data_IF_701699095556
#
_entry.id   IF_701699095556
#
_cell.length_a   1.000
_cell.length_b   1.000
_cell.length_c   1.000
_cell.angle_alpha   90.00
_cell.angle_beta   90.00
_cell.angle_gamma   90.00
#
_symmetry.space_group_name_H-M   'P 1'
#
loop_
_entity.id
_entity.type
_entity.pdbx_description
1 polymer ?
#
# COMPACT_ATOMS: atom_id res chain seq x y z
N UNK A 1 -16.80 31.28 8.59
CA UNK A 1 -15.87 30.41 9.40
C UNK A 1 -15.87 30.65 11.18
N UNK A 2 -15.48 31.67 11.52
CA UNK A 2 -15.15 31.88 12.72
C UNK A 2 -16.21 31.47 13.82
N UNK A 3 -17.42 31.43 13.00
CA UNK A 3 -18.50 31.30 13.99
C UNK A 3 -18.92 29.29 14.34
N UNK A 4 -17.76 28.96 13.56
CA UNK A 4 -17.74 27.21 13.40
C UNK A 4 -16.59 27.03 14.27
N UNK A 5 -15.08 27.41 14.25
CA UNK A 5 -14.08 27.47 14.71
C UNK A 5 -14.26 27.79 16.07
N UNK A 6 -15.23 28.56 16.61
CA UNK A 6 -15.56 28.96 18.03
C UNK A 6 -16.63 28.36 18.45
N UNK A 7 -17.03 27.07 17.90
CA UNK A 7 -18.50 26.01 18.50
C UNK A 7 -17.69 25.25 19.06
N UNK A 8 -18.19 24.98 20.60
CA UNK A 8 -17.26 23.99 21.68
C UNK A 8 -17.48 22.63 20.95
N UNK A 9 -18.60 22.21 20.36
CA UNK A 9 -18.45 20.59 19.90
C UNK A 9 -17.79 20.29 18.70
N UNK A 10 -17.16 21.44 17.74
CA UNK A 10 -16.01 21.50 16.66
C UNK A 10 -14.53 21.35 17.31
N UNK A 11 -14.34 22.08 18.80
CA UNK A 11 -13.07 21.78 19.65
C UNK A 11 -13.03 20.91 19.82
N UNK A 12 -14.54 20.09 20.66
CA UNK A 12 -13.98 18.85 21.44
C UNK A 12 -14.08 17.69 20.02
N UNK A 13 -14.50 17.40 19.16
CA UNK A 13 -14.06 16.62 18.26
C UNK A 13 -12.61 16.70 17.62
N UNK A 14 -12.56 17.69 17.84
CA UNK A 14 -10.86 17.91 16.82
C UNK A 14 -9.72 17.25 18.13
N UNK A 15 -10.13 17.72 19.27
CA UNK A 15 -9.44 17.09 20.48
C UNK A 15 -9.59 15.77 20.70
N UNK A 16 -10.74 15.33 20.64
CA UNK A 16 -11.63 13.36 20.14
C UNK A 16 -10.28 12.89 19.14
N UNK A 17 -10.67 13.63 17.90
CA UNK A 17 -9.98 12.83 17.11
C UNK A 17 -8.75 12.44 16.88
N UNK A 18 -7.92 13.80 17.29
CA UNK A 18 -6.46 14.13 17.57
C UNK A 18 -6.41 12.39 18.81
N UNK A 19 -6.83 12.25 19.73
CA UNK A 19 -6.62 11.32 20.33
C UNK A 19 -7.00 9.86 20.02
N UNK A 20 -8.01 9.79 19.22
CA UNK A 20 -8.28 8.55 19.30
C UNK A 20 -7.03 8.47 17.57
N UNK A 21 -7.20 9.12 16.35
CA UNK A 21 -6.35 9.08 15.44
C UNK A 21 -4.63 8.77 15.46
N UNK A 22 -4.81 9.70 16.55
CA UNK A 22 -3.12 9.85 16.99
C UNK A 22 -2.78 8.55 18.07
N UNK A 23 -3.42 8.04 18.59
CA UNK A 23 -3.66 6.58 19.56
C UNK A 23 -3.39 5.54 18.49
N UNK A 24 -4.33 5.40 17.69
CA UNK A 24 -3.88 4.26 16.19
C UNK A 24 -2.66 5.06 14.84
N UNK A 25 -1.68 5.89 14.69
CA UNK A 25 -0.66 6.39 14.58
C UNK A 25 0.08 5.65 15.25
N UNK A 26 0.20 6.14 16.73
CA UNK A 26 1.50 5.68 17.57
C UNK A 26 1.66 4.34 18.04
N UNK A 27 0.37 3.54 17.93
CA UNK A 27 0.27 1.82 17.96
C UNK A 27 0.60 1.13 16.44
N UNK A 28 0.65 2.19 15.62
CA UNK A 28 1.09 1.49 14.55
C UNK A 28 2.64 1.51 14.45
N UNK A 29 3.70 2.76 14.69
CA UNK A 29 5.00 2.96 14.68
C UNK A 29 5.37 2.49 16.12
N UNK A 30 4.73 1.62 17.20
CA UNK A 30 5.40 1.05 18.21
C UNK A 30 5.02 -0.96 17.53
N UNK A 31 4.65 -0.88 16.25
CA UNK A 31 4.31 -2.34 16.54
C UNK A 31 3.13 -2.96 17.19
N UNK A 32 2.25 -2.22 17.61
CA UNK A 32 1.19 -2.57 18.18
C UNK A 32 -0.20 -2.90 17.85
N UNK A 33 -0.05 -2.76 16.87
CA UNK A 33 -1.38 -2.67 15.60
C UNK A 33 -0.58 -2.79 13.86
N UNK A 34 -1.32 -3.71 13.16
CA UNK A 34 -1.11 -4.04 12.29
C UNK A 34 -2.00 -3.25 11.35
N UNK A 35 -1.82 -2.78 9.52
CA UNK A 35 -2.44 -1.87 8.87
C UNK A 35 -4.02 -2.75 8.75
N UNK A 36 -4.65 -3.18 9.58
CA UNK A 36 -6.09 -4.05 9.71
C UNK A 36 -7.24 -3.36 9.68
N UNK A 37 -8.69 -4.33 9.66
CA UNK A 37 -9.53 -3.88 10.21
C UNK A 37 -9.57 -3.55 11.29
N UNK A 38 -9.33 -3.67 12.49
CA UNK A 38 -8.72 -2.65 13.50
C UNK A 38 -8.48 -1.14 13.43
N UNK A 39 -7.31 -1.03 12.44
CA UNK A 39 -7.11 0.10 12.62
C UNK A 39 -7.54 0.88 11.17
N UNK A 40 -8.31 0.37 10.95
CA UNK A 40 -9.56 1.42 9.57
C UNK A 40 -10.86 1.08 9.19
N UNK A 41 -11.46 -0.22 10.03
CA UNK A 41 -12.42 -0.30 10.53
C UNK A 41 -12.77 0.11 12.08
N UNK A 42 -12.75 -0.41 12.47
CA UNK A 42 -13.05 -0.34 14.44
C UNK A 42 -12.83 0.99 14.94
N UNK A 43 -11.20 1.28 14.49
CA UNK A 43 -11.14 2.70 15.33
C UNK A 43 -11.85 3.61 15.02
N UNK A 44 -12.21 4.03 13.29
CA UNK A 44 -13.04 4.69 13.02
C UNK A 44 -14.82 4.94 13.68
N UNK A 45 -14.76 3.84 13.91
CA UNK A 45 -16.27 3.47 13.87
C UNK A 45 -16.44 3.70 15.80
N UNK A 46 -15.42 3.59 16.44
CA UNK A 46 -15.64 3.88 17.96
C UNK A 46 -15.35 5.43 18.09
N UNK A 47 -14.30 6.19 17.49
CA UNK A 47 -14.55 7.44 17.13
C UNK A 47 -15.67 7.82 16.89
N UNK A 48 -16.17 7.66 15.54
CA UNK A 48 -17.74 7.67 15.07
C UNK A 48 -18.90 7.67 16.18
N UNK A 49 -18.46 6.36 17.08
CA UNK A 49 -19.73 6.48 18.31
C UNK A 49 -19.41 7.61 19.44
N UNK A 50 -18.26 7.68 19.40
CA UNK A 50 -17.80 9.23 20.53
C UNK A 50 -18.74 10.85 19.88
N UNK A 51 -18.12 10.82 18.86
CA UNK A 51 -18.89 11.84 18.61
C UNK A 51 -20.24 11.74 18.43
N UNK A 52 -20.76 10.71 18.11
CA UNK A 52 -22.91 10.50 17.96
C UNK A 52 -23.13 10.77 19.55
N UNK A 53 -22.43 10.40 20.87
CA UNK A 53 -22.88 10.56 21.68
C UNK A 53 -22.75 11.88 22.46
N UNK A 54 -22.20 12.55 21.84
CA UNK A 54 -22.08 14.37 22.70
C UNK A 54 -23.10 15.28 22.73
N UNK A 55 -23.32 15.84 23.32
CA UNK A 55 -24.51 16.99 23.90
C UNK A 55 -24.97 18.38 22.81
N UNK A 56 -23.56 18.27 22.32
CA UNK A 56 -23.88 19.27 21.43
C UNK A 56 -22.69 18.99 19.94
N UNK A 57 -23.55 19.14 19.06
CA UNK A 57 -23.28 18.12 18.16
C UNK A 57 -23.40 18.87 16.30
N UNK A 58 -23.47 19.81 16.05
CA UNK A 58 -23.78 20.63 15.13
C UNK A 58 -22.84 20.42 13.88
N UNK A 59 -21.84 20.89 14.61
CA UNK A 59 -20.14 20.55 13.96
C UNK A 59 -19.36 19.61 14.42
N UNK A 60 -19.74 18.62 15.18
CA UNK A 60 -18.70 17.79 15.78
C UNK A 60 -18.61 16.79 14.56
N UNK A 61 -19.37 15.91 14.13
CA UNK A 61 -18.66 15.42 12.75
C UNK A 61 -17.99 15.73 11.68
N UNK A 62 -18.52 17.05 11.39
CA UNK A 62 -17.83 17.66 10.46
C UNK A 62 -15.89 18.10 10.65
N UNK A 63 -15.64 18.52 12.35
CA UNK A 63 -14.56 18.82 12.77
C UNK A 63 -13.90 17.16 13.01
N UNK A 64 -14.87 16.14 13.14
CA UNK A 64 -13.99 14.98 13.19
C UNK A 64 -13.43 14.39 11.45
N UNK A 65 -14.16 14.70 10.88
CA UNK A 65 -13.58 13.96 9.40
C UNK A 65 -12.67 15.20 9.20
N UNK A 66 -12.77 16.76 9.42
CA UNK A 66 -12.04 17.47 8.76
C UNK A 66 -10.24 16.92 9.08
N UNK A 67 -10.33 17.16 10.82
CA UNK A 67 -9.38 16.38 11.78
C UNK A 67 -8.92 15.33 11.07
N UNK A 68 -9.05 14.07 10.95
CA UNK A 68 -8.80 13.08 10.23
C UNK A 68 -8.12 13.11 9.24
N UNK A 69 -8.89 13.88 7.89
CA UNK A 69 -8.65 14.26 7.07
C UNK A 69 -7.22 14.80 6.60
N UNK A 70 -7.05 15.97 7.52
CA UNK A 70 -5.82 16.66 7.89
C UNK A 70 -4.32 15.85 8.71
N UNK A 71 -5.11 15.43 9.40
CA UNK A 71 -4.19 14.10 10.59
C UNK A 71 -3.67 12.51 9.19
N UNK A 72 -4.30 12.49 8.27
CA UNK A 72 -3.56 11.88 7.11
C UNK A 72 -3.09 12.39 6.55
N UNK A 73 -3.38 13.63 5.90
CA UNK A 73 -2.42 14.06 5.20
C UNK A 73 -0.77 14.14 5.88
N UNK A 74 -0.96 14.51 7.31
CA UNK A 74 0.48 15.11 8.07
C UNK A 74 1.25 14.13 8.04
N UNK A 75 0.65 12.58 7.71
CA UNK A 75 1.55 11.46 7.66
C UNK A 75 2.34 11.15 6.39
N UNK A 76 1.75 12.12 5.46
CA UNK A 76 2.70 12.50 3.75
C UNK A 76 4.00 13.06 4.11
N UNK A 77 3.96 13.95 5.11
CA UNK A 77 4.86 15.16 5.51
C UNK A 77 6.29 14.24 5.90
N UNK A 78 6.36 13.77 6.84
CA UNK A 78 7.54 12.89 7.49
C UNK A 78 8.02 11.30 6.24
N UNK A 79 7.29 11.02 4.81
CA UNK A 79 7.16 10.08 4.37
C UNK A 79 6.79 8.91 4.55
N UNK A 80 5.70 8.69 5.39
CA UNK A 80 5.46 7.55 5.79
C UNK A 80 4.26 6.66 5.06
N UNK A 81 3.55 7.70 4.23
CA UNK A 81 2.53 7.11 3.64
C UNK A 81 2.63 7.53 2.43
N UNK A 82 2.48 6.37 1.09
CA UNK A 82 2.02 7.64 -0.07
C UNK A 82 0.63 8.42 -0.35
N UNK A 83 0.54 8.90 -1.14
CA UNK A 83 -0.54 9.47 -1.10
C UNK A 83 -1.89 9.12 -1.53
N UNK A 84 -1.41 8.41 -3.02
CA UNK A 84 -2.48 7.03 -3.08
C UNK A 84 -2.90 6.26 -1.91
N UNK A 85 -2.41 5.56 -1.09
CA UNK A 85 -3.02 5.24 0.05
C UNK A 85 -3.51 6.18 1.16
N UNK A 86 -3.26 7.07 1.31
CA UNK A 86 -3.95 8.26 2.37
C UNK A 86 -5.34 8.12 1.65
N UNK A 87 -5.29 8.59 0.47
CA UNK A 87 -6.68 8.56 -0.77
C UNK A 87 -7.63 7.73 -0.41
N UNK A 88 -6.86 6.22 -1.02
CA UNK A 88 -7.33 5.19 -0.28
C UNK A 88 -8.10 5.00 0.84
N UNK A 89 -6.80 5.29 2.53
CA UNK A 89 -7.57 5.26 3.63
C UNK A 89 -8.25 6.59 4.02
N UNK A 90 -8.88 7.15 3.43
CA UNK A 90 -9.83 8.43 3.53
C UNK A 90 -11.11 7.81 3.20
N UNK A 91 -10.93 7.40 1.94
CA UNK A 91 -11.95 6.57 1.29
C UNK A 91 -12.88 5.58 2.20
N UNK A 92 -12.22 4.53 3.10
CA UNK A 92 -12.64 3.82 3.82
C UNK A 92 -12.87 4.61 5.34
N UNK A 93 -11.75 4.99 6.28
CA UNK A 93 -12.15 5.66 7.32
C UNK A 93 -13.58 6.81 7.22
N UNK A 94 -13.99 7.54 6.76
CA UNK A 94 -14.71 8.54 6.81
C UNK A 94 -16.07 8.20 6.74
N UNK A 95 -16.08 6.72 5.74
CA UNK A 95 -18.00 6.14 5.69
C UNK A 95 -17.86 5.42 7.43
N UNK A 96 -16.63 4.83 7.77
CA UNK A 96 -16.67 4.07 8.89
C UNK A 96 -16.73 5.04 10.08
N UNK A 97 -16.39 6.38 10.08
CA UNK A 97 -16.94 7.25 11.56
C UNK A 97 -17.92 7.74 11.21
N UNK A 98 -18.79 8.09 10.39
CA UNK A 98 -20.20 7.74 9.84
C UNK A 98 -20.85 7.01 10.26
N UNK A 99 -20.65 6.00 10.32
CA UNK A 99 -20.68 4.63 10.41
C UNK A 99 -21.06 4.42 12.22
N UNK A 100 -20.41 4.66 12.74
CA UNK A 100 -20.43 4.76 14.17
C UNK A 100 -21.24 5.82 14.67
N UNK A 101 -21.10 6.88 14.24
CA UNK A 101 -22.25 8.01 14.58
C UNK A 101 -23.45 7.81 14.40
N UNK A 102 -23.96 7.19 12.92
CA UNK A 102 -25.03 6.76 13.02
C UNK A 102 -25.45 5.93 13.90
N UNK A 103 -24.90 4.66 14.42
CA UNK A 103 -25.57 3.44 15.26
C UNK A 103 -25.23 4.50 16.53
N UNK A 104 -24.45 5.40 17.29
CA UNK A 104 -24.99 5.94 18.49
C UNK A 104 -25.80 6.48 17.84
N UNK A 105 -26.13 7.30 16.84
CA UNK A 105 -27.59 7.97 17.03
C UNK A 105 -29.20 7.09 17.34
N UNK A 106 -28.53 5.93 16.61
CA UNK A 106 -29.94 4.76 16.50
C UNK A 106 -30.04 4.38 18.10
N UNK A 107 -29.14 3.93 18.50
CA UNK A 107 -28.59 3.40 19.88
C UNK A 107 -29.28 3.83 21.12
N UNK A 108 -28.99 5.74 20.83
CA UNK A 108 -29.49 6.86 21.44
C UNK A 108 -31.00 7.25 21.44
N UNK A 109 -31.75 6.50 20.25
CA UNK A 109 -33.16 6.58 19.69
C UNK A 109 -33.64 5.52 20.46
N UNK A 110 -33.02 4.62 20.72
CA UNK A 110 -33.70 3.26 21.69
C UNK A 110 -33.37 3.28 23.37
N UNK A 111 -32.70 4.67 23.81
CA UNK A 111 -32.69 5.36 25.22
C UNK A 111 -31.60 4.14 25.55
N UNK A 112 -30.60 3.39 25.28
CA UNK A 112 -29.87 2.78 25.62
C UNK A 112 -28.39 3.47 26.39
N UNK A 113 -28.11 4.71 25.88
CA UNK A 113 -26.97 5.37 25.72
C UNK A 113 -27.86 6.77 26.20
N UNK A 114 -27.09 7.73 27.15
CA UNK A 114 -27.31 9.04 27.56
C UNK A 114 -25.80 9.97 27.17
N UNK A 115 -26.75 11.29 26.51
CA UNK A 115 -25.42 12.28 25.75
C UNK A 115 -25.09 12.74 26.65
N UNK A 116 -23.52 12.92 26.59
CA UNK A 116 -22.21 13.80 27.26
C UNK A 116 -21.07 14.55 26.69
N UNK A 117 -20.71 15.45 27.36
CA UNK A 117 -19.72 16.28 26.98
C UNK A 117 -18.56 15.52 28.05
N UNK A 118 -18.43 15.07 28.85
CA UNK A 118 -17.17 14.29 29.82
C UNK A 118 -16.23 13.97 28.58
N UNK A 119 -15.19 14.35 28.84
CA UNK A 119 -14.49 13.81 27.78
C UNK A 119 -13.99 12.32 28.17
N UNK A 120 -13.72 11.76 29.57
CA UNK A 120 -13.79 10.72 30.13
C UNK A 120 -14.78 9.39 29.61
N UNK A 121 -15.88 10.11 29.57
CA UNK A 121 -17.25 9.25 29.15
C UNK A 121 -17.01 8.94 27.38
N UNK A 122 -16.25 9.99 26.76
CA UNK A 122 -16.19 10.22 25.00
C UNK A 122 -14.98 9.08 25.06
N UNK A 123 -14.00 8.73 25.83
CA UNK A 123 -13.08 8.07 25.44
C UNK A 123 -13.28 6.32 26.21
N UNK A 124 -14.31 6.13 26.66
CA UNK A 124 -14.64 4.80 26.53
C UNK A 124 -14.83 4.03 25.15
N UNK A 125 -15.65 4.49 24.50
CA UNK A 125 -15.52 3.43 23.25
C UNK A 125 -14.01 3.27 22.51
N UNK A 126 -12.85 3.88 23.15
CA UNK A 126 -11.70 3.65 22.56
C UNK A 126 -11.17 2.29 23.41
N UNK A 127 -11.66 1.99 24.60
CA UNK A 127 -11.36 0.85 24.74
C UNK A 127 -11.34 -0.14 24.66
N UNK A 128 -12.16 -0.69 23.41
CA UNK A 128 -12.49 -1.79 22.44
C UNK A 128 -11.27 -2.00 21.47
N UNK A 129 -10.53 -1.23 20.82
CA UNK A 129 -9.36 -0.53 20.45
C UNK A 129 -7.91 -1.22 20.88
N UNK A 130 -8.11 -0.13 22.36
CA UNK A 130 -7.06 -0.81 22.79
C UNK A 130 -6.60 -1.66 23.39
N UNK A 131 -7.76 -2.55 23.39
CA UNK A 131 -7.83 -4.43 23.52
C UNK A 131 -7.75 -4.93 22.26
N UNK A 132 -8.74 -4.65 20.91
CA UNK A 132 -8.14 -5.83 19.33
C UNK A 132 -6.87 -5.05 18.90
N UNK A 133 -6.35 -4.11 19.41
CA UNK A 133 -5.31 -3.63 18.54
C UNK A 133 -3.66 -4.73 18.92
N UNK A 134 -3.57 -4.64 19.62
CA UNK A 134 -2.44 -5.57 20.39
C UNK A 134 -2.95 -7.16 19.66
N UNK A 135 -4.11 -7.38 20.87
CA UNK A 135 -4.60 -8.56 20.82
C UNK A 135 -4.59 -9.24 19.18
N UNK A 136 -4.59 -8.56 18.35
CA UNK A 136 -4.50 -8.95 16.64
C UNK A 136 -3.49 -9.18 16.23
N UNK A 137 -2.44 -8.48 16.35
CA UNK A 137 -1.08 -8.10 16.30
C UNK A 137 -0.45 -9.53 16.84
N UNK A 138 -0.67 -9.77 18.57
CA UNK A 138 -0.12 -11.01 19.00
C UNK A 138 -0.32 -12.77 18.68
N UNK A 139 -1.92 -12.34 18.05
CA UNK A 139 -2.46 -13.36 17.95
C UNK A 139 -2.84 -14.03 16.17
N UNK A 140 -2.33 -12.83 15.67
CA UNK A 140 -2.38 -13.23 14.25
C UNK A 140 -1.21 -14.08 14.03
N UNK A 141 -1.25 -15.51 13.78
CA UNK A 141 -0.07 -15.95 13.29
C UNK A 141 -0.46 -16.26 11.72
N UNK A 142 0.04 -15.45 11.11
CA UNK A 142 -0.15 -14.83 9.45
C UNK A 142 0.36 -16.27 9.00
N UNK A 143 -0.69 -16.86 8.38
CA UNK A 143 -0.99 -17.50 6.78
C UNK A 143 -0.62 -16.16 5.73
N UNK A 144 0.65 -16.05 5.62
CA UNK A 144 0.58 -15.23 4.26
C UNK A 144 0.32 -15.74 3.20
N UNK A 145 -0.76 -15.18 2.75
CA UNK A 145 -1.56 -15.34 1.46
C UNK A 145 -0.72 -15.14 0.15
N UNK A 146 0.11 -15.90 -0.42
CA UNK A 146 1.12 -15.31 -1.19
C UNK A 146 0.12 -15.50 -2.71
N UNK A 147 0.50 -14.70 -3.25
CA UNK A 147 -0.91 -13.64 -4.68
C UNK A 147 0.19 -13.62 -5.60
N UNK A 148 -0.11 -13.95 -7.11
CA UNK A 148 0.57 -14.07 -7.89
C UNK A 148 0.04 -12.97 -8.97
N UNK A 149 0.92 -12.14 -9.48
CA UNK A 149 0.90 -11.17 -11.03
C UNK A 149 1.09 -11.65 -12.11
N UNK A 150 0.48 -12.30 -12.64
CA UNK A 150 0.92 -12.17 -14.03
C UNK A 150 0.93 -11.40 -15.45
N UNK A 151 1.96 -11.11 -15.79
CA UNK A 151 1.84 -10.27 -17.41
C UNK A 151 2.42 -10.70 -18.31
N UNK A 152 2.13 -11.00 -19.41
CA UNK A 152 2.36 -11.74 -20.61
C UNK A 152 2.60 -10.55 -21.77
N UNK A 153 3.64 -10.49 -22.72
CA UNK A 153 3.66 -9.61 -24.00
C UNK A 153 4.67 -10.44 -24.92
N UNK A 154 4.02 -10.44 -26.44
CA UNK A 154 4.62 -11.00 -27.15
C UNK A 154 5.60 -10.32 -27.96
N UNK A 155 6.75 -10.56 -28.18
CA UNK A 155 8.01 -9.63 -28.68
C UNK A 155 8.32 -10.46 -30.08
N UNK A 156 8.96 -9.69 -31.02
CA UNK A 156 8.94 -9.86 -32.45
C UNK A 156 10.78 -10.25 -32.36
N UNK A 157 11.33 -10.70 -31.80
CA UNK A 157 12.61 -11.09 -31.07
C UNK A 157 13.23 -13.09 -30.80
N UNK A 158 13.87 -13.30 -31.31
CA UNK A 158 13.63 -14.85 -30.37
C UNK A 158 14.32 -15.00 -28.60
N UNK A 159 13.98 -16.02 -28.55
CA UNK A 159 14.34 -15.97 -26.54
C UNK A 159 15.28 -15.70 -26.44
N UNK A 160 16.37 -15.54 -26.93
CA UNK A 160 17.71 -15.72 -26.41
C UNK A 160 18.05 -14.19 -26.36
N UNK A 161 17.45 -13.56 -27.75
CA UNK A 161 17.62 -12.06 -27.75
C UNK A 161 17.49 -11.33 -26.50
N UNK A 162 15.17 -11.61 -26.02
CA UNK A 162 14.72 -11.01 -25.03
C UNK A 162 15.35 -11.29 -24.15
N UNK A 163 15.85 -12.42 -23.45
CA UNK A 163 16.38 -12.74 -22.31
C UNK A 163 17.35 -11.84 -22.24
N UNK A 164 18.83 -12.18 -23.14
CA UNK A 164 19.65 -11.29 -22.92
C UNK A 164 19.48 -9.59 -22.91
N UNK A 165 18.37 -9.00 -23.49
CA UNK A 165 18.13 -7.94 -22.79
C UNK A 165 17.50 -7.81 -21.40
N UNK A 166 16.48 -8.72 -21.25
CA UNK A 166 16.21 -8.48 -19.80
C UNK A 166 16.89 -9.16 -18.17
N UNK A 167 17.66 -9.66 -18.22
CA UNK A 167 18.55 -10.22 -17.35
C UNK A 167 19.37 -9.19 -16.47
N UNK A 168 19.95 -7.95 -17.19
CA UNK A 168 20.56 -6.82 -16.43
C UNK A 168 20.07 -5.76 -17.20
N UNK A 169 19.52 -4.92 -17.01
CA UNK A 169 19.07 -3.56 -17.05
C UNK A 169 19.82 -2.79 -16.76
N UNK A 170 20.85 -1.73 -17.18
CA UNK A 170 21.09 -0.84 -16.57
C UNK A 170 20.51 0.59 -16.41
N UNK A 171 19.47 0.94 -17.42
CA UNK A 171 18.44 2.02 -17.11
C UNK A 171 16.95 1.71 -17.47
N UNK A 172 16.12 2.03 -17.11
CA UNK A 172 15.09 2.36 -16.82
C UNK A 172 14.35 3.82 -17.78
N UNK A 173 14.24 3.83 -18.28
CA UNK A 173 13.66 5.10 -19.01
C UNK A 173 12.33 5.62 -20.56
N UNK A 174 12.08 4.66 -20.42
CA UNK A 174 10.42 4.50 -21.47
C UNK A 174 9.76 4.90 -21.03
N UNK A 175 8.49 4.56 -21.48
CA UNK A 175 7.17 5.46 -20.87
C UNK A 175 6.41 5.11 -19.81
N UNK A 176 6.50 5.60 -18.50
CA UNK A 176 6.18 5.28 -17.40
C UNK A 176 4.44 5.24 -17.63
N UNK A 177 3.56 3.87 -16.88
CA UNK A 177 2.39 4.15 -16.76
C UNK A 177 1.86 5.04 -15.63
N UNK A 178 0.74 5.27 -15.75
CA UNK A 178 0.15 6.33 -14.78
C UNK A 178 0.63 5.87 -13.60
N UNK A 179 0.01 5.20 -12.55
CA UNK A 179 0.53 5.15 -11.34
C UNK A 179 1.91 4.92 -11.01
N UNK A 180 2.69 4.81 -11.40
CA UNK A 180 4.29 4.78 -11.40
C UNK A 180 4.68 6.33 -12.00
N UNK A 181 4.03 7.39 -12.85
CA UNK A 181 4.07 8.56 -12.83
C UNK A 181 3.89 9.16 -10.91
N UNK A 182 2.74 8.65 -10.40
CA UNK A 182 2.09 9.23 -9.34
C UNK A 182 3.07 8.64 -7.84
N UNK A 183 2.69 7.74 -7.33
CA UNK A 183 3.47 7.23 -6.38
C UNK A 183 3.71 5.66 -5.63
N UNK A 184 3.35 5.14 -7.21
CA UNK A 184 4.20 3.76 -6.52
C UNK A 184 6.00 3.59 -6.74
N UNK A 185 6.84 2.92 -6.13
CA UNK A 185 8.35 2.61 -6.64
C UNK A 185 8.32 2.66 -8.14
N UNK A 186 9.44 3.27 -8.54
CA UNK A 186 9.90 3.11 -10.18
C UNK A 186 11.16 2.55 -10.07
N UNK A 187 10.75 1.22 -10.98
CA UNK A 187 12.57 0.41 -11.13
C UNK A 187 13.26 1.27 -12.06
N UNK A 188 14.74 1.60 -11.69
CA UNK A 188 16.07 2.63 -12.60
C UNK A 188 17.01 1.57 -12.87
N UNK A 189 17.49 0.87 -12.35
CA UNK A 189 18.18 -0.48 -13.11
C UNK A 189 17.98 -1.76 -12.11
N UNK A 190 18.59 -2.90 -12.97
CA UNK A 190 18.48 -4.20 -12.34
C UNK A 190 20.24 -5.01 -12.78
N UNK A 191 20.63 -4.96 -11.74
CA UNK A 191 22.10 -5.48 -12.47
C UNK A 191 22.52 -7.09 -11.49
N UNK A 192 22.36 -8.15 -12.67
CA UNK A 192 22.75 -9.74 -11.97
C UNK A 192 24.03 -10.10 -12.01
N UNK A 193 24.60 -10.07 -11.22
CA UNK A 193 26.29 -10.20 -11.22
C UNK A 193 26.55 -11.61 -11.77
N UNK A 194 26.23 -12.60 -12.16
CA UNK A 194 26.53 -13.69 -12.79
C UNK A 194 25.49 -14.55 -13.44
N UNK A 195 25.60 -15.29 -14.41
CA UNK A 195 24.40 -16.45 -15.13
C UNK A 195 24.55 -17.32 -14.80
N UNK A 196 24.73 -17.51 -13.35
CA UNK A 196 24.33 -18.94 -12.82
C UNK A 196 23.11 -19.23 -11.76
N UNK A 197 23.17 -20.27 -11.25
CA UNK A 197 22.37 -20.39 -9.84
C UNK A 197 22.84 -20.10 -8.73
N UNK A 198 22.00 -19.57 -8.07
CA UNK A 198 22.44 -18.70 -6.65
C UNK A 198 23.43 -17.52 -6.89
N UNK A 199 23.77 -16.78 -7.86
CA UNK A 199 23.96 -15.44 -8.24
C UNK A 199 22.81 -14.52 -8.02
N UNK A 200 23.21 -13.36 -7.78
CA UNK A 200 22.12 -12.23 -7.34
C UNK A 200 21.80 -11.17 -8.32
N UNK A 201 20.47 -10.77 -8.10
CA UNK A 201 20.03 -9.82 -9.11
C UNK A 201 19.39 -8.69 -8.08
N UNK A 202 20.17 -7.62 -8.21
CA UNK A 202 19.91 -6.46 -7.55
C UNK A 202 18.53 -5.22 -8.00
N UNK A 203 17.31 -4.93 -8.19
CA UNK A 203 16.80 -3.72 -8.44
C UNK A 203 16.74 -2.85 -7.68
N UNK A 204 17.11 -1.37 -8.19
CA UNK A 204 16.94 -0.30 -7.46
C UNK A 204 15.78 0.74 -7.80
N UNK A 205 15.08 1.23 -7.28
CA UNK A 205 13.92 1.33 -7.28
C UNK A 205 14.24 3.49 -6.62
N UNK A 206 13.44 4.39 -7.48
CA UNK A 206 13.65 5.46 -6.64
C UNK A 206 12.11 5.72 -6.45
N UNK A 207 11.35 6.81 -5.57
CA UNK A 207 10.10 7.47 -5.38
C UNK A 207 9.22 7.95 -6.48
N UNK A 208 8.30 7.68 -6.66
CA UNK A 208 7.39 8.17 -7.26
C UNK A 208 7.38 9.97 -7.68
N UNK A 209 6.91 10.55 -8.57
CA UNK A 209 6.84 11.71 -8.59
C UNK A 209 6.34 12.24 -7.52
N UNK A 210 5.36 11.81 -7.11
CA UNK A 210 4.57 12.34 -5.83
C UNK A 210 4.80 11.79 -4.55
N UNK A 211 5.69 11.12 -4.53
CA UNK A 211 6.46 10.32 -3.15
C UNK A 211 7.71 11.95 -2.30
N UNK A 212 7.30 12.19 -1.16
CA UNK A 212 8.24 12.73 -0.32
C UNK A 212 9.05 11.87 0.24
N UNK A 213 10.18 12.63 0.45
CA UNK A 213 11.28 11.69 1.19
C UNK A 213 12.36 10.43 0.37
N UNK A 214 11.64 9.98 -0.63
CA UNK A 214 12.43 9.28 -0.90
C UNK A 214 11.31 7.80 -0.63
N UNK A 215 10.51 8.36 -0.23
CA UNK A 215 9.16 7.08 0.17
C UNK A 215 8.89 6.42 -1.55
N UNK A 216 9.03 5.16 -0.90
CA UNK A 216 8.77 4.47 -2.14
C UNK A 216 10.54 3.51 -3.07
N UNK A 217 11.45 4.33 -2.41
CA UNK A 217 12.32 4.03 -3.16
C UNK A 217 13.18 2.88 -2.60
N UNK A 218 14.52 2.91 -2.85
CA UNK A 218 15.16 1.29 -2.16
C UNK A 218 15.68 0.10 -2.78
N UNK A 219 15.99 -0.87 -2.07
CA UNK A 219 16.07 -1.65 -3.16
C UNK A 219 15.22 -3.34 -3.16
N UNK A 220 15.40 -4.14 -3.78
CA UNK A 220 15.28 -5.49 -4.42
C UNK A 220 16.01 -6.35 -4.75
N UNK A 221 16.47 -7.56 -3.54
CA UNK A 221 17.71 -8.10 -4.10
C UNK A 221 16.76 -9.88 -3.86
N UNK A 222 17.16 -10.56 -5.24
CA UNK A 222 16.39 -11.98 -5.72
C UNK A 222 17.92 -12.65 -6.07
N UNK A 223 17.12 -13.85 -5.13
CA UNK A 223 18.56 -14.91 -5.72
C UNK A 223 18.26 -15.79 -7.30
N UNK A 224 18.99 -16.06 -7.55
CA UNK A 224 18.52 -16.94 -9.26
C UNK A 224 18.81 -18.18 -8.37
N UNK A 225 17.39 -19.31 -8.93
CA UNK A 225 17.08 -20.55 -8.64
C UNK A 225 16.64 -21.38 -9.45
N UNK A 226 16.53 -20.70 -10.74
CA UNK A 226 16.15 -21.79 -11.93
C UNK A 226 17.21 -20.77 -13.09
N UNK A 227 17.80 -21.27 -13.73
CA UNK A 227 18.03 -20.76 -14.98
C UNK A 227 18.43 -21.17 -15.75
N UNK A 228 17.52 -21.30 -17.29
CA UNK A 228 17.97 -22.07 -18.35
C UNK A 228 17.41 -20.75 -19.52
N UNK A 229 18.43 -20.64 -20.27
CA UNK A 229 18.82 -19.60 -21.40
C UNK A 229 17.57 -19.28 -22.19
N UNK A 230 17.21 -18.26 -22.61
CA UNK A 230 15.91 -18.24 -23.31
C UNK A 230 14.91 -19.41 -23.16
N UNK A 231 14.91 -19.66 -21.75
CA UNK A 231 13.52 -20.61 -21.59
C UNK A 231 13.01 -19.89 -19.91
N UNK A 232 13.77 -20.14 -19.16
CA UNK A 232 13.44 -19.55 -17.85
C UNK A 232 14.76 -18.81 -16.87
N UNK A 233 13.95 -17.89 -16.09
CA UNK A 233 15.20 -17.12 -15.25
C UNK A 233 14.07 -16.90 -14.07
N UNK A 234 14.36 -17.95 -12.72
CA UNK A 234 13.57 -17.83 -11.40
C UNK A 234 14.73 -17.41 -10.85
N UNK A 235 13.85 -16.31 -9.82
CA UNK A 235 14.61 -16.14 -8.55
C UNK A 235 13.52 -15.80 -7.37
N UNK A 236 14.20 -15.82 -6.45
CA UNK A 236 13.23 -15.51 -4.86
C UNK A 236 14.49 -14.19 -4.43
N UNK A 237 12.90 -13.60 -3.89
CA UNK A 237 13.42 -12.36 -3.44
C UNK A 237 13.71 -12.52 -1.75
N UNK A 238 15.26 -12.73 -1.54
CA UNK A 238 15.97 -13.17 -0.77
C UNK A 238 15.74 -11.72 0.51
N UNK A 239 15.80 -10.38 -0.20
CA UNK A 239 15.35 -8.94 0.90
C UNK A 239 15.19 -8.24 0.09
N UNK A 240 14.97 -6.92 1.24
CA UNK A 240 13.78 -6.07 -0.01
C UNK A 240 13.76 -5.12 0.97
N UNK A 241 14.29 -3.85 0.33
CA UNK A 241 14.14 -2.04 1.67
C UNK A 241 13.34 -1.40 0.44
N UNK A 242 11.93 -1.64 0.89
CA UNK A 242 11.52 -0.22 0.12
C UNK A 242 11.06 0.44 0.86
N UNK A 243 11.32 1.61 1.23
CA UNK A 243 10.88 3.00 2.22
C UNK A 243 9.22 3.05 2.31
N UNK A 244 8.94 2.95 3.38
CA UNK A 244 7.43 2.73 3.52
C UNK A 244 6.41 2.13 3.23
N UNK A 245 6.96 0.59 2.58
CA UNK A 245 6.28 -0.02 2.00
C UNK A 245 6.22 -1.38 3.04
N UNK A 246 6.26 -1.72 4.33
CA UNK A 246 6.55 -2.77 4.60
C UNK A 246 5.25 -3.58 4.94
N UNK A 247 4.48 -3.23 4.65
CA UNK A 247 3.09 -3.87 4.75
C UNK A 247 3.16 -5.00 3.21
N UNK A 248 3.68 -4.95 2.51
CA UNK A 248 3.95 -5.73 1.01
C UNK A 248 5.49 -6.45 1.08
N UNK A 249 5.23 -7.72 0.80
CA UNK A 249 6.42 -8.82 1.18
C UNK A 249 6.40 -9.17 -0.10
N UNK A 250 7.48 -9.14 -0.96
CA UNK A 250 7.71 -10.09 -2.13
C UNK A 250 8.47 -11.18 -1.71
N UNK A 251 7.90 -12.31 -2.51
CA UNK A 251 8.56 -13.98 -2.52
C UNK A 251 9.08 -14.15 -3.84
N UNK A 252 8.57 -14.30 -4.93
CA UNK A 252 9.42 -14.86 -6.03
C UNK A 252 9.41 -13.50 -7.19
N UNK A 253 10.19 -13.56 -8.27
CA UNK A 253 10.54 -13.20 -9.54
C UNK A 253 10.31 -13.88 -10.62
N UNK A 254 9.66 -14.09 -11.60
CA UNK A 254 10.12 -15.69 -12.63
C UNK A 254 9.65 -14.57 -13.66
N UNK A 255 10.89 -14.69 -14.95
CA UNK A 255 10.59 -14.65 -16.29
C UNK A 255 10.24 -16.35 -16.91
N UNK A 256 9.47 -16.39 -18.05
CA UNK A 256 9.36 -17.50 -18.92
C UNK A 256 9.09 -17.06 -20.04
N UNK A 257 10.04 -17.51 -20.73
CA UNK A 257 10.59 -17.47 -22.22
C UNK A 257 9.74 -18.37 -23.56
N UNK A 258 8.84 -18.13 -24.29
CA UNK A 258 8.10 -19.08 -25.30
C UNK A 258 8.20 -18.57 -26.56
N UNK A 259 8.55 -19.39 -27.20
CA UNK A 259 8.71 -19.68 -28.72
C UNK A 259 7.50 -19.60 -29.19
N UNK A 260 6.91 -18.48 -29.85
CA UNK A 260 5.32 -18.55 -30.34
C UNK A 260 5.42 -18.35 -31.86
N UNK A 261 6.52 -18.73 -32.47
CA UNK A 261 7.01 -18.51 -33.97
C UNK A 261 7.90 -17.94 -34.61
N UNK A 262 8.67 -18.15 -36.26
CA UNK A 262 9.43 -17.50 -36.34
C UNK A 262 10.63 -16.33 -36.07
N UNK A 263 11.65 -16.61 -35.33
CA UNK A 263 11.89 -15.21 -34.59
C UNK A 263 10.75 -14.32 -33.35
N UNK A 264 9.79 -14.97 -32.83
CA UNK A 264 8.97 -14.16 -31.84
C UNK A 264 9.74 -15.24 -30.71
N UNK A 265 8.73 -14.28 -29.29
CA UNK A 265 9.16 -14.93 -27.84
C UNK A 265 8.19 -13.97 -27.27
N UNK A 266 6.87 -14.90 -26.61
CA UNK A 266 6.14 -14.56 -25.51
C UNK A 266 6.71 -14.72 -24.51
N UNK A 267 6.91 -13.78 -23.79
CA UNK A 267 7.94 -13.18 -22.10
C UNK A 267 6.67 -13.21 -21.17
N UNK A 268 6.67 -14.11 -20.36
CA UNK A 268 5.62 -14.19 -18.96
C UNK A 268 6.17 -13.70 -17.57
N UNK A 269 5.84 -12.61 -17.17
CA UNK A 269 6.65 -12.49 -15.62
C UNK A 269 5.69 -12.27 -15.19
N UNK A 270 5.97 -13.25 -13.85
CA UNK A 270 4.99 -13.62 -12.62
C UNK A 270 6.34 -12.96 -11.08
N UNK A 271 5.17 -12.25 -10.22
CA UNK A 271 5.95 -11.80 -9.16
C UNK A 271 4.50 -12.33 -8.11
N UNK A 272 5.37 -12.77 -7.35
CA UNK A 272 4.59 -13.24 -6.07
C UNK A 272 4.66 -12.21 -4.55
N UNK A 273 3.83 -11.96 -4.66
CA UNK A 273 4.01 -11.20 -2.97
C UNK A 273 2.32 -11.39 -1.93
N UNK A 274 2.93 -11.48 -0.73
CA UNK A 274 1.69 -11.04 0.37
C UNK A 274 1.68 -9.56 0.44
N UNK A 275 0.79 -9.37 1.82
CA UNK A 275 0.26 -8.05 2.13
C UNK A 275 -0.31 -8.62 3.50
N UNK A 276 0.10 -7.77 4.48
CA UNK A 276 -0.86 -7.26 5.69
C UNK A 276 -2.21 -6.59 6.00
N UNK A 277 -2.17 -5.56 4.90
CA UNK A 277 -3.17 -4.52 4.36
C UNK A 277 -4.63 -5.91 4.59
N UNK A 278 -5.40 -4.99 5.90
CA UNK A 278 -7.11 -5.51 5.06
C UNK A 278 -7.69 -4.44 5.29
N UNK A 279 -8.74 -4.52 4.81
CA UNK A 279 -9.53 -5.45 4.17
C UNK A 279 -9.13 -6.10 2.67
N UNK A 280 -8.87 -7.19 2.49
CA UNK A 280 -8.49 -7.56 1.10
C UNK A 280 -8.80 -7.10 -0.25
N UNK A 281 -10.22 -7.17 -0.16
CA UNK A 281 -10.81 -7.02 -1.33
C UNK A 281 -10.35 -5.58 -1.27
N UNK A 282 -10.30 -4.52 -0.95
CA UNK A 282 -9.80 -3.38 -0.64
C UNK A 282 -8.74 -2.95 -1.45
N UNK A 283 -7.77 -3.70 -0.91
CA UNK A 283 -6.54 -3.05 -0.72
C UNK A 283 -5.81 -3.85 -2.25
N UNK A 284 -6.06 -5.20 -2.49
CA UNK A 284 -5.63 -5.97 -3.22
C UNK A 284 -5.54 -5.66 -4.71
N UNK A 285 -6.62 -5.19 -4.70
CA UNK A 285 -6.95 -4.97 -6.44
C UNK A 285 -5.99 -3.71 -6.86
N UNK A 286 -5.66 -2.61 -5.74
CA UNK A 286 -4.39 -1.80 -5.72
C UNK A 286 -3.13 -2.27 -6.04
N UNK A 287 -3.38 -3.16 -5.21
CA UNK A 287 -1.37 -3.64 -4.76
C UNK A 287 -1.11 -4.05 -6.31
N UNK A 288 -2.24 -5.39 -6.72
CA UNK A 288 -2.24 -5.95 -8.35
C UNK A 288 -1.81 -5.10 -9.09
N UNK A 289 -2.58 -4.53 -9.57
CA UNK A 289 -2.94 -3.25 -10.63
C UNK A 289 -1.29 -2.23 -10.35
N UNK A 290 -0.69 -2.08 -8.84
CA UNK A 290 0.73 -1.38 -8.64
C UNK A 290 2.03 -2.42 -9.84
N UNK A 291 1.74 -3.84 -9.12
CA UNK A 291 3.06 -4.43 -9.65
C UNK A 291 2.49 -4.94 -11.29
N UNK A 292 1.57 -5.22 -11.88
CA UNK A 292 0.97 -5.12 -13.07
C UNK A 292 1.68 -3.66 -14.00
N UNK A 293 1.43 -2.60 -13.54
CA UNK A 293 1.50 -1.47 -14.03
C UNK A 293 3.78 -1.40 -14.17
N UNK A 294 4.28 -1.99 -13.25
CA UNK A 294 5.47 -2.31 -12.98
C UNK A 294 6.18 -3.54 -13.63
N UNK A 295 5.20 -4.32 -14.43
CA UNK A 295 5.61 -5.03 -15.33
C UNK A 295 5.23 -3.94 -16.73
N UNK A 296 4.42 -3.71 -17.23
CA UNK A 296 4.34 -3.11 -18.68
C UNK A 296 5.39 -1.79 -18.62
N UNK A 297 5.67 -1.21 -17.75
CA UNK A 297 6.48 -0.56 -17.80
C UNK A 297 8.22 -1.04 -18.13
N UNK A 298 8.56 -2.63 -17.77
CA UNK A 298 9.98 -3.06 -17.60
C UNK A 298 9.75 -3.60 -19.12
N UNK A 299 8.62 -4.19 -19.55
CA UNK A 299 8.34 -4.36 -20.87
C UNK A 299 8.32 -3.39 -21.89
N UNK A 300 7.77 -2.10 -21.60
CA UNK A 300 7.92 -0.96 -22.35
C UNK A 300 9.98 -0.65 -22.79
N UNK A 301 10.20 -0.65 -21.28
CA UNK A 301 11.70 -0.57 -21.78
C UNK A 301 12.54 -1.86 -22.51
N UNK A 302 11.77 -3.08 -22.41
CA UNK A 302 12.57 -4.18 -23.02
C UNK A 302 12.26 -3.93 -24.41
N UNK A 303 11.11 -3.27 -25.14
CA UNK A 303 10.91 -3.25 -26.47
C UNK A 303 11.66 -2.48 -26.80
N UNK A 304 12.20 -1.24 -26.20
CA UNK A 304 12.93 -0.08 -26.78
C UNK A 304 14.13 -0.13 -26.94
N UNK A 305 14.91 -1.42 -25.94
CA UNK A 305 16.29 -1.72 -25.64
C UNK A 305 16.27 -3.00 -27.20
N UNK A 306 15.28 -3.40 -27.24
CA UNK A 306 15.60 -4.55 -27.82
C UNK A 306 15.13 -4.07 -29.38
N UNK A 307 14.63 -3.15 -29.50
CA UNK A 307 14.60 -2.29 -30.70
C UNK A 307 15.72 -1.79 -31.22
N UNK A 308 16.95 -0.88 -30.21
CA UNK A 308 17.68 0.06 -30.22
C UNK A 308 18.67 -0.93 -30.33
N UNK A 309 19.00 -2.42 -30.19
CA UNK A 309 20.11 -3.57 -30.39
C UNK A 309 19.64 -4.01 -31.42
N UNK A 310 18.86 -4.27 -31.78
CA UNK A 310 18.46 -5.25 -33.23
C UNK A 310 17.68 -4.82 -34.28
N UNK A 311 16.94 -3.18 -33.95
CA UNK A 311 16.85 -3.27 -35.62
C UNK A 311 17.88 -2.38 -36.26
N UNK A 312 18.24 -2.50 -37.46
CA UNK A 312 19.13 -2.34 -38.72
C UNK A 312 18.28 -1.46 -38.75
#
# INVERSE_FOLDING_TARGET
MNAILKDKSFQLSIILTIIFVGTGIAFLFFGLVDYSWVLFGLLPVVLGVAIGTMKVRKYALLGAIITTILLLIAIYIPGLSGVICIVMAIGLVVPFIFLGYVIARLVKRYRLIKETNRLSALLLPLIPFLVAAPTEHFIKKEKETIIDVRTEKIFNYTPDEVYDAIKSVDTLDAEMPFLLKLDLPIPTKCILEKEEVGALRTCYFKGGRLSNADFGGGTITERVTQLERGKVLKMDVIDYNLIGRKWLGFKEAIYYFEPTGNNSCKLTRVTTYTSVLTPRFYWEPMERLGIKQEHDYVFNNLEKDLTKKYSR
#
